data_IF_751170409879
#
_entry.id   IF_751170409879
#
_cell.length_a   1.000
_cell.length_b   1.000
_cell.length_c   1.000
_cell.angle_alpha   90.00
_cell.angle_beta   90.00
_cell.angle_gamma   90.00
#
_symmetry.space_group_name_H-M   'P 1'
#
loop_
_entity.id
_entity.type
_entity.pdbx_description
1 polymer ?
#
# COMPACT_ATOMS: atom_id res chain seq x y z
N UNK A 1 20.35 -4.79 -13.78
CA UNK A 1 20.07 -3.34 -13.56
C UNK A 1 21.10 -2.97 -12.91
N UNK A 2 22.34 -1.68 -13.80
CA UNK A 2 23.10 -0.98 -13.13
C UNK A 2 22.59 0.31 -12.52
N UNK A 3 23.06 0.66 -11.62
CA UNK A 3 22.16 1.96 -10.58
C UNK A 3 23.16 3.37 -11.86
N UNK A 4 24.46 2.85 -12.33
CA UNK A 4 25.09 3.88 -12.45
C UNK A 4 24.31 4.66 -13.53
N UNK A 5 23.32 4.31 -14.29
CA UNK A 5 22.23 4.54 -15.36
C UNK A 5 20.81 5.09 -14.84
N UNK A 6 20.84 4.75 -13.26
CA UNK A 6 19.56 5.67 -12.59
C UNK A 6 19.84 6.82 -12.23
N UNK A 7 19.18 7.58 -12.58
CA UNK A 7 18.71 9.32 -12.19
C UNK A 7 17.59 9.24 -10.60
N UNK A 8 16.50 8.69 -10.96
CA UNK A 8 15.67 8.01 -9.77
C UNK A 8 14.70 7.41 -10.23
N UNK A 9 14.43 6.40 -9.10
CA UNK A 9 12.95 6.11 -8.91
C UNK A 9 11.74 5.91 -8.08
N UNK A 10 10.49 6.50 -8.91
CA UNK A 10 9.24 6.65 -8.10
C UNK A 10 8.22 5.28 -7.98
N UNK A 11 7.54 5.42 -6.54
CA UNK A 11 6.57 4.37 -6.48
C UNK A 11 4.89 5.35 -6.16
N UNK A 12 4.27 4.45 -6.74
CA UNK A 12 2.86 5.06 -6.84
C UNK A 12 1.77 3.94 -6.41
N UNK A 13 0.69 4.16 -5.53
CA UNK A 13 0.23 3.16 -4.85
C UNK A 13 -1.03 2.76 -5.57
N UNK A 14 -1.99 1.83 -6.08
CA UNK A 14 -2.77 1.64 -7.33
C UNK A 14 -3.17 2.46 -7.47
N UNK A 15 -3.97 2.94 -6.38
CA UNK A 15 -5.39 4.40 -6.56
C UNK A 15 -5.09 5.83 -6.24
N UNK A 16 -3.56 5.87 -5.89
CA UNK A 16 -2.91 7.22 -5.77
C UNK A 16 -2.65 7.72 -7.25
N UNK A 17 -3.14 9.12 -6.88
CA UNK A 17 -2.50 10.07 -8.05
C UNK A 17 -1.14 10.44 -8.28
N UNK A 18 -0.45 10.75 -6.77
CA UNK A 18 0.94 11.33 -6.79
C UNK A 18 2.02 9.98 -6.91
N UNK A 19 3.03 10.25 -7.12
CA UNK A 19 3.81 9.38 -6.69
C UNK A 19 5.07 9.81 -5.59
N UNK A 20 5.67 8.97 -5.23
CA UNK A 20 6.82 9.28 -3.84
C UNK A 20 8.10 8.79 -4.66
N UNK A 21 8.59 9.81 -5.24
CA UNK A 21 10.10 9.43 -5.11
C UNK A 21 10.95 8.73 -4.56
N UNK A 22 11.87 7.62 -4.41
CA UNK A 22 12.79 7.16 -3.21
C UNK A 22 13.64 7.51 -3.14
N UNK A 23 14.60 7.04 -1.91
CA UNK A 23 16.03 7.91 -1.45
C UNK A 23 17.04 7.37 -2.35
N UNK A 24 18.37 7.66 -2.18
CA UNK A 24 19.30 6.99 -2.90
C UNK A 24 19.25 5.81 -2.30
N UNK A 25 19.05 5.05 -0.97
CA UNK A 25 19.39 4.44 -0.38
C UNK A 25 18.45 3.51 -0.79
N UNK A 26 17.26 3.63 -0.90
CA UNK A 26 16.13 2.77 -1.09
C UNK A 26 16.16 2.40 -2.34
N UNK A 27 16.43 2.58 -3.15
CA UNK A 27 17.23 2.98 -5.02
C UNK A 27 17.87 1.92 -4.82
N UNK A 28 19.25 1.77 -4.23
CA UNK A 28 20.33 0.77 -3.99
C UNK A 28 19.42 -0.57 -3.75
N UNK A 29 18.86 -0.08 -2.41
CA UNK A 29 18.36 -1.47 -2.08
C UNK A 29 17.36 -2.10 -3.00
N UNK A 30 16.43 -1.47 -3.63
CA UNK A 30 15.30 -1.60 -5.03
C UNK A 30 16.76 -2.89 -6.26
N UNK A 31 17.10 -1.95 -6.75
CA UNK A 31 18.58 -2.30 -8.01
C UNK A 31 18.94 -3.61 -7.22
N UNK A 32 19.14 -4.24 -5.55
CA UNK A 32 20.51 -5.06 -5.32
C UNK A 32 18.54 -6.15 -5.24
N UNK A 33 17.88 -5.85 -4.65
CA UNK A 33 17.27 -7.30 -4.54
C UNK A 33 16.16 -7.86 -6.05
N UNK A 34 16.06 -6.79 -6.79
CA UNK A 34 16.06 -6.58 -8.44
C UNK A 34 17.13 -7.63 -9.03
N UNK A 35 18.27 -7.51 -8.81
CA UNK A 35 18.90 -8.47 -9.34
C UNK A 35 19.12 -9.53 -8.72
N UNK A 36 18.93 -9.91 -7.38
CA UNK A 36 18.59 -10.76 -6.99
C UNK A 36 17.63 -11.59 -7.66
N UNK A 37 16.00 -11.15 -8.07
CA UNK A 37 14.75 -11.57 -8.03
C UNK A 37 15.03 -13.02 -9.00
N UNK A 38 14.26 -13.76 -8.58
CA UNK A 38 13.97 -15.29 -9.04
C UNK A 38 12.71 -14.73 -10.30
N UNK A 39 12.90 -15.79 -11.51
CA UNK A 39 11.63 -16.28 -12.57
C UNK A 39 10.93 -16.87 -11.90
N UNK A 40 9.38 -16.54 -11.62
CA UNK A 40 7.96 -16.95 -11.22
C UNK A 40 7.43 -17.77 -13.06
N UNK A 41 7.79 -16.78 -13.90
CA UNK A 41 6.70 -16.88 -15.28
C UNK A 41 5.63 -16.09 -15.37
N UNK A 42 4.72 -16.27 -15.84
CA UNK A 42 3.35 -16.03 -16.81
C UNK A 42 2.55 -15.81 -15.50
N UNK A 43 1.63 -14.61 -15.31
CA UNK A 43 1.49 -14.68 -13.96
C UNK A 43 0.84 -13.29 -13.69
N UNK A 44 -1.03 -13.19 -13.93
CA UNK A 44 -1.93 -12.11 -13.61
C UNK A 44 -2.41 -11.63 -12.20
N UNK A 45 -2.11 -10.69 -12.21
CA UNK A 45 -2.34 -10.02 -10.88
C UNK A 45 -3.02 -9.05 -10.90
N UNK A 46 -3.78 -8.18 -9.74
CA UNK A 46 -3.91 -6.55 -9.86
C UNK A 46 -2.57 -6.03 -9.37
N UNK A 47 -2.28 -5.00 -9.93
CA UNK A 47 -1.00 -4.27 -9.51
C UNK A 47 -1.31 -3.55 -8.09
N UNK A 48 -0.86 -3.71 -6.94
CA UNK A 48 -1.10 -3.13 -5.44
C UNK A 48 0.13 -2.08 -5.64
N UNK A 49 1.70 -1.47 -6.27
CA UNK A 49 1.83 -0.78 -6.32
C UNK A 49 2.42 -0.89 -7.50
N UNK A 50 2.97 0.67 -8.38
CA UNK A 50 3.48 0.93 -9.52
C UNK A 50 4.99 1.16 -9.48
N UNK A 51 6.43 0.76 -10.41
CA UNK A 51 7.51 1.48 -9.91
C UNK A 51 7.85 2.24 -11.63
N UNK A 52 8.17 3.41 -11.45
CA UNK A 52 8.72 3.75 -12.37
C UNK A 52 10.31 4.56 -12.51
N UNK A 53 11.44 3.49 -12.76
CA UNK A 53 12.41 4.23 -12.99
C UNK A 53 12.95 5.34 -14.37
N UNK A 54 13.71 5.96 -13.55
CA UNK A 54 14.18 6.97 -14.68
C UNK A 54 15.40 7.09 -15.11
N UNK A 55 15.83 6.86 -16.24
CA UNK A 55 17.28 6.60 -16.28
C UNK A 55 17.73 8.11 -16.84
N UNK A 56 19.34 8.29 -16.68
CA UNK A 56 20.04 9.23 -17.26
C UNK A 56 20.26 9.06 -18.99
N UNK A 57 19.12 9.89 -19.30
CA UNK A 57 18.98 10.42 -20.70
C UNK A 57 17.31 10.19 -20.80
N UNK A 58 16.48 10.78 -20.22
CA UNK A 58 15.28 10.93 -19.99
C UNK A 58 14.10 9.59 -20.68
N UNK A 59 15.15 8.58 -20.62
CA UNK A 59 14.54 7.03 -20.95
C UNK A 59 13.64 6.64 -19.85
N UNK A 60 13.00 6.07 -19.64
CA UNK A 60 11.91 5.30 -18.20
C UNK A 60 11.40 3.89 -18.53
N UNK A 61 11.26 2.91 -17.38
CA UNK A 61 10.84 1.92 -17.37
C UNK A 61 9.68 1.87 -16.30
N UNK A 62 8.42 1.23 -16.53
CA UNK A 62 7.33 1.20 -15.70
C UNK A 62 6.96 -0.61 -15.47
N UNK A 63 7.15 -0.55 -14.15
CA UNK A 63 6.97 -1.78 -13.48
C UNK A 63 5.28 -1.96 -12.94
N UNK A 64 5.15 -3.08 -12.71
CA UNK A 64 3.46 -3.45 -12.03
C UNK A 64 4.09 -4.37 -11.10
N UNK A 65 3.38 -4.03 -9.69
CA UNK A 65 4.13 -5.08 -8.42
C UNK A 65 2.71 -5.42 -7.41
N UNK A 66 2.86 -6.53 -6.97
CA UNK A 66 1.57 -7.16 -6.31
C UNK A 66 2.29 -8.18 -5.08
N UNK A 67 2.30 -8.02 -3.89
CA UNK A 67 3.09 -9.05 -3.40
C UNK A 67 4.53 -8.74 -3.36
N UNK A 68 5.26 -10.11 -3.54
CA UNK A 68 6.74 -10.27 -3.50
C UNK A 68 7.13 -10.25 -4.90
N UNK A 69 5.78 -10.20 -6.33
CA UNK A 69 6.05 -9.58 -7.46
C UNK A 69 6.24 -8.94 -8.15
N UNK A 70 6.80 -8.51 -9.27
CA UNK A 70 7.22 -7.57 -10.11
C UNK A 70 7.46 -7.72 -11.40
N UNK A 71 6.53 -7.36 -12.50
CA UNK A 71 7.04 -7.18 -13.70
C UNK A 71 6.30 -6.09 -14.58
N UNK A 72 6.95 -6.34 -16.13
CA UNK A 72 6.95 -4.95 -16.88
C UNK A 72 5.39 -4.73 -17.67
N UNK A 73 5.15 -4.68 -18.77
CA UNK A 73 3.97 -5.14 -19.65
C UNK A 73 3.34 -6.23 -19.99
N UNK A 74 4.52 -7.23 -20.36
CA UNK A 74 4.48 -9.23 -20.31
C UNK A 74 3.86 -9.03 -19.08
N UNK A 75 3.16 -10.41 -19.19
CA UNK A 75 2.64 -11.39 -18.43
C UNK A 75 3.73 -11.63 -17.08
N UNK A 76 5.18 -11.65 -17.69
CA UNK A 76 6.18 -12.24 -17.58
C UNK A 76 6.82 -12.09 -15.56
N UNK A 77 6.30 -12.41 -14.50
CA UNK A 77 6.99 -11.86 -13.38
C UNK A 77 8.09 -12.56 -12.77
N UNK A 78 8.79 -11.64 -11.89
CA UNK A 78 9.63 -12.31 -11.22
C UNK A 78 9.52 -11.85 -9.53
N UNK A 79 10.12 -12.42 -8.87
CA UNK A 79 9.52 -12.44 -7.11
C UNK A 79 10.99 -12.11 -6.49
N UNK A 80 10.82 -10.67 -5.47
CA UNK A 80 11.82 -10.01 -5.23
C UNK A 80 11.91 -11.07 -3.66
N UNK A 81 11.14 -12.20 -3.66
CA UNK A 81 11.83 -13.23 -2.04
C UNK A 81 10.62 -12.74 -0.72
N UNK A 82 10.56 -10.98 -0.54
CA UNK A 82 9.44 -10.78 0.22
C UNK A 82 8.06 -9.81 -0.47
N UNK A 83 7.26 -10.83 0.67
CA UNK A 83 5.34 -10.44 0.36
C UNK A 83 5.15 -8.96 0.45
N UNK A 84 6.10 -8.51 1.74
CA UNK A 84 5.86 -7.04 2.04
C UNK A 84 6.81 -5.76 1.28
N UNK A 85 7.53 -6.52 0.57
CA UNK A 85 8.91 -5.65 0.15
C UNK A 85 8.90 -4.02 -0.56
N UNK A 86 7.44 -4.08 -1.46
CA UNK A 86 7.16 -3.18 -1.94
C UNK A 86 6.15 -2.42 -1.16
N UNK A 87 5.36 -2.86 -0.40
CA UNK A 87 4.63 -1.82 0.62
C UNK A 87 5.59 -1.89 1.67
N UNK A 88 6.54 -2.17 2.02
CA UNK A 88 7.61 -1.67 2.93
C UNK A 88 8.42 0.09 2.47
N UNK A 89 8.85 -0.44 1.56
CA UNK A 89 9.37 0.74 0.46
C UNK A 89 8.13 1.89 0.37
N UNK A 90 6.92 1.83 0.10
CA UNK A 90 6.45 2.46 -0.11
C UNK A 90 5.58 3.30 1.39
N UNK A 91 5.39 2.42 2.58
CA UNK A 91 5.32 3.05 3.57
C UNK A 91 6.23 4.29 4.19
N UNK A 92 7.90 3.11 4.29
CA UNK A 92 8.76 4.00 4.78
C UNK A 92 9.01 5.30 3.84
N UNK A 93 8.70 5.11 2.46
CA UNK A 93 8.99 6.61 1.67
C UNK A 93 7.70 7.36 1.83
N UNK A 94 6.64 7.14 2.53
CA UNK A 94 5.33 7.78 3.05
C UNK A 94 5.55 8.23 4.25
N UNK A 95 7.24 8.25 4.89
CA UNK A 95 7.56 8.75 6.68
C UNK A 95 6.28 7.93 7.69
N UNK A 96 6.11 6.51 6.82
CA UNK A 96 5.51 5.81 7.97
C UNK A 96 6.51 4.81 8.65
N UNK A 97 6.41 4.20 9.69
CA UNK A 97 7.19 2.93 10.44
C UNK A 97 6.56 1.67 9.92
N UNK A 98 6.99 0.51 10.20
CA UNK A 98 6.53 -0.72 9.97
C UNK A 98 5.53 -0.88 10.77
N UNK A 99 4.97 -0.25 11.77
CA UNK A 99 3.85 -0.01 12.97
C UNK A 99 2.81 -0.02 12.17
N UNK A 100 2.66 0.93 11.77
CA UNK A 100 1.36 1.36 10.84
C UNK A 100 0.69 0.16 10.05
N UNK A 101 -0.24 -0.08 10.03
CA UNK A 101 -1.61 -0.75 9.12
C UNK A 101 -2.10 -0.15 8.23
N UNK A 102 -2.59 -0.36 7.41
CA UNK A 102 -3.67 0.19 6.42
C UNK A 102 -5.13 -0.23 6.69
N UNK A 103 -6.19 0.69 6.90
CA UNK A 103 -7.17 0.44 7.41
C UNK A 103 -7.75 -0.19 5.71
N UNK A 104 -8.29 -1.06 5.49
CA UNK A 104 -9.59 -1.73 4.55
C UNK A 104 -10.71 -1.67 5.42
N UNK A 105 -11.61 -1.24 4.82
CA UNK A 105 -13.51 -1.85 5.41
C UNK A 105 -13.22 -3.12 5.30
N UNK A 106 -13.84 -3.75 6.81
CA UNK A 106 -13.91 -5.06 6.65
C UNK A 106 -15.04 -5.87 7.20
N UNK A 107 -15.52 -6.61 6.74
CA UNK A 107 -17.23 -6.91 5.68
C UNK A 107 -17.24 -9.04 6.54
N UNK A 108 -18.22 -8.75 7.20
CA UNK A 108 -18.47 -10.59 7.80
C UNK A 108 -19.38 -11.26 7.13
N UNK A 109 -19.29 -12.28 6.43
CA UNK A 109 -19.89 -12.97 5.35
C UNK A 109 -19.73 -14.61 5.64
N UNK A 110 -20.88 -15.18 6.50
CA UNK A 110 -20.58 -16.79 6.61
C UNK A 110 -19.24 -16.88 7.50
N UNK A 111 -19.26 -15.93 8.61
CA UNK A 111 -18.15 -16.38 9.27
C UNK A 111 -16.76 -16.34 8.89
N UNK A 112 -16.63 -15.50 7.84
CA UNK A 112 -15.29 -15.05 7.47
C UNK A 112 -14.85 -13.63 7.46
N UNK A 113 -14.14 -12.99 7.38
CA UNK A 113 -13.88 -11.60 7.11
C UNK A 113 -13.49 -11.28 5.87
N UNK A 114 -13.79 -10.10 5.16
CA UNK A 114 -13.34 -9.76 4.02
C UNK A 114 -12.50 -8.14 3.46
N UNK A 115 -11.99 -7.87 3.56
CA UNK A 115 -11.22 -6.53 3.18
C UNK A 115 -11.76 -5.59 2.25
N UNK A 116 -12.04 -5.04 1.82
CA UNK A 116 -12.68 -4.20 0.30
C UNK A 116 -11.23 -3.01 0.32
N UNK A 117 -10.55 -3.80 -0.61
CA UNK A 117 -9.39 -2.92 -1.15
C UNK A 117 -9.76 -1.51 -2.14
N UNK A 118 -11.31 -1.49 -2.36
CA UNK A 118 -11.47 0.14 -3.19
C UNK A 118 -10.70 0.95 -2.22
N UNK A 119 -10.79 2.16 -2.66
CA UNK A 119 -10.46 3.74 -2.31
C UNK A 119 -12.03 4.21 -1.41
N UNK A 120 -11.54 4.40 -0.03
CA UNK A 120 -12.84 5.27 0.25
C UNK A 120 -13.31 5.96 -0.20
N UNK A 121 -14.43 6.81 0.11
CA UNK A 121 -14.90 7.46 -0.29
C UNK A 121 -14.69 8.76 0.81
N UNK A 122 -15.10 9.98 0.57
CA UNK A 122 -14.88 10.78 1.67
C UNK A 122 -15.47 10.34 2.91
N UNK A 123 -16.86 10.24 3.06
CA UNK A 123 -17.99 9.89 4.05
C UNK A 123 -17.24 9.42 4.96
N UNK A 124 -16.90 7.70 4.38
CA UNK A 124 -16.27 6.67 4.81
C UNK A 124 -15.11 7.37 5.66
N UNK A 125 -14.02 7.98 4.64
CA UNK A 125 -12.70 8.40 5.45
C UNK A 125 -12.79 8.82 6.71
N UNK A 126 -13.52 10.17 6.57
CA UNK A 126 -14.13 11.07 8.05
C UNK A 126 -14.36 10.46 9.40
N UNK A 127 -15.30 8.94 9.01
CA UNK A 127 -16.27 8.61 10.08
C UNK A 127 -15.54 7.80 10.50
N UNK A 128 -14.37 6.27 9.48
CA UNK A 128 -13.49 5.59 10.57
C UNK A 128 -12.38 6.46 11.22
N UNK A 129 -11.79 7.34 10.75
CA UNK A 129 -10.93 8.43 11.31
C UNK A 129 -11.41 8.62 13.19
N UNK A 130 -12.82 8.95 12.69
CA UNK A 130 -13.47 9.29 14.34
C UNK A 130 -13.73 8.36 14.86
N UNK A 131 -14.17 6.90 14.45
CA UNK A 131 -14.12 5.87 15.21
C UNK A 131 -12.60 5.27 15.83
N UNK A 132 -11.67 5.56 14.80
CA UNK A 132 -10.45 5.17 15.71
C UNK A 132 -9.74 6.50 16.58
N UNK A 133 -10.16 7.83 16.28
CA UNK A 133 -9.84 8.26 17.51
C UNK A 133 -10.67 8.21 19.11
N UNK A 134 -11.85 7.93 18.89
CA UNK A 134 -12.84 7.31 19.55
C UNK A 134 -12.16 6.52 20.89
N UNK A 135 -11.93 5.25 19.68
CA UNK A 135 -10.86 3.93 20.66
C UNK A 135 -10.03 4.24 20.62
N UNK A 136 -8.93 5.83 20.78
CA UNK A 136 -7.73 5.70 21.36
C UNK A 136 -6.50 5.19 20.35
N UNK A 137 -6.97 5.01 19.03
CA UNK A 137 -6.25 4.64 17.78
C UNK A 137 -4.97 5.84 17.47
N UNK A 138 -3.31 5.36 17.66
CA UNK A 138 -2.75 6.40 16.51
C UNK A 138 -3.72 6.15 14.74
N UNK A 139 -3.35 7.37 14.45
CA UNK A 139 -3.58 7.22 13.29
C UNK A 139 -3.43 8.15 12.32
N UNK A 140 -3.10 8.09 10.73
CA UNK A 140 -3.02 9.54 10.07
C UNK A 140 -3.44 8.85 8.70
N UNK A 141 -4.14 10.36 8.50
CA UNK A 141 -4.29 10.25 6.86
C UNK A 141 -3.12 10.83 5.60
N UNK A 142 -3.01 9.17 4.85
CA UNK A 142 -2.21 9.75 3.43
C UNK A 142 -2.95 9.93 2.36
N UNK A 143 -2.95 11.19 1.93
CA UNK A 143 -4.01 11.04 0.57
C UNK A 143 -5.22 10.40 0.20
N UNK A 144 -6.19 10.13 1.20
CA UNK A 144 -7.43 9.73 1.56
C UNK A 144 -7.12 8.11 1.51
N UNK A 145 -6.53 7.22 2.27
CA UNK A 145 -6.01 5.95 2.38
C UNK A 145 -5.88 6.53 4.05
N UNK A 146 -6.19 5.66 4.94
CA UNK A 146 -6.19 5.82 6.38
C UNK A 146 -4.83 4.80 6.61
N UNK A 147 -3.96 5.20 7.86
CA UNK A 147 -2.97 4.12 8.50
C UNK A 147 -3.64 4.31 10.00
N UNK A 148 -3.48 3.36 10.61
CA UNK A 148 -3.45 2.60 12.34
C UNK A 148 -1.96 2.35 12.86
N UNK A 149 -1.76 2.76 13.78
CA UNK A 149 -0.73 2.33 14.81
C UNK A 149 -0.71 0.85 15.08
N UNK A 150 -0.42 -0.30 15.26
CA UNK A 150 -0.61 -1.24 16.29
C UNK A 150 -1.64 -2.07 15.17
N UNK A 151 -1.36 -3.47 15.57
CA UNK A 151 -2.10 -4.88 14.87
C UNK A 151 -3.52 -4.43 15.63
N UNK A 152 -4.57 -4.54 14.72
CA UNK A 152 -6.24 -4.54 15.02
C UNK A 152 -6.66 -5.83 14.29
N UNK A 153 -7.68 -6.99 14.80
CA UNK A 153 -7.55 -8.09 14.74
C UNK A 153 -8.93 -7.81 13.65
N UNK A 154 -9.45 -8.74 12.88
CA UNK A 154 -10.36 -8.42 11.57
C UNK A 154 -11.81 -8.38 12.06
N UNK A 155 -12.22 -8.78 13.93
CA UNK A 155 -13.36 -8.94 13.98
C UNK A 155 -13.67 -7.54 14.45
N UNK A 156 -12.42 -7.31 15.62
CA UNK A 156 -12.47 -5.44 15.56
C UNK A 156 -12.25 -4.13 14.60
N UNK A 157 -11.55 -5.10 13.61
CA UNK A 157 -11.76 -3.90 12.20
C UNK A 157 -13.32 -4.01 11.79
N UNK A 158 -13.75 -5.06 11.65
CA UNK A 158 -15.26 -5.41 11.03
C UNK A 158 -16.64 -4.06 11.95
N UNK A 159 -16.17 -4.72 13.07
CA UNK A 159 -16.83 -3.48 14.03
C UNK A 159 -16.76 -2.25 14.09
N UNK A 160 -15.40 -1.94 14.21
CA UNK A 160 -15.55 -0.72 13.26
C UNK A 160 -15.73 0.05 11.98
N UNK A 161 -15.60 -0.86 10.80
CA UNK A 161 -16.57 -0.36 9.46
C UNK A 161 -17.75 -0.15 9.93
N UNK A 162 -18.51 -0.76 10.87
CA UNK A 162 -20.05 -1.06 11.35
C UNK A 162 -20.77 0.07 11.87
N UNK A 163 -19.24 0.56 12.92
CA UNK A 163 -19.80 2.09 13.29
C UNK A 163 -19.46 3.42 12.35
N UNK A 164 -18.13 3.20 11.58
CA UNK A 164 -18.20 4.16 10.66
C UNK A 164 -19.36 4.27 9.87
N UNK A 165 -20.11 3.12 9.38
CA UNK A 165 -21.24 3.34 8.85
C UNK A 165 -22.71 3.55 9.37
N UNK A 166 -22.46 3.65 10.77
CA UNK A 166 -23.53 4.10 11.63
C UNK A 166 -24.01 5.51 11.43
N UNK A 167 -25.13 6.35 11.03
CA UNK A 167 -24.76 7.69 11.68
C UNK A 167 -25.45 7.69 13.06
N UNK A 168 -26.19 7.26 13.37
CA UNK A 168 -26.71 6.99 15.28
C UNK A 168 -25.12 7.45 15.57
N UNK A 169 -24.51 6.03 15.86
CA UNK A 169 -23.34 6.21 16.23
C UNK A 169 -22.19 7.57 16.38
N UNK A 170 -22.12 7.64 15.01
CA UNK A 170 -21.15 9.37 14.68
C UNK A 170 -21.78 9.97 15.28
N UNK A 171 -23.12 10.10 15.22
CA UNK A 171 -23.64 11.55 16.04
C UNK A 171 -23.47 12.01 17.24
N UNK A 172 -23.34 10.45 17.70
CA UNK A 172 -23.54 10.62 19.48
C UNK A 172 -21.98 10.61 20.37
N UNK A 173 -20.86 9.86 19.33
CA UNK A 173 -19.88 10.00 19.78
C UNK A 173 -18.45 10.69 19.27
N UNK A 174 -18.56 11.77 19.13
CA UNK A 174 -17.79 12.75 18.15
C UNK A 174 -16.63 12.80 19.73
#
# INVERSE_FOLDING_TARGET
>A
MDKDYVSYVEIRKQFDTVSLRLTTDQVVDLIDNWNSSSTKGPNKYLPEYFLTIHFKGDSTLSYRTSSDLIKQRSDWAYSVGSKDYFKNIWVKQAGLTDKYFEYYPTYAKEGKFFKDGNPLDKKHCEAIKQVLTYYNHNWTDIRGQIFYEGKIDDELLWNYTTKANDSIWLSSHK
#
